data_IF_859349366209
#
_entry.id   IF_859349366209
#
_cell.length_a   1.000
_cell.length_b   1.000
_cell.length_c   1.000
_cell.angle_alpha   90.00
_cell.angle_beta   90.00
_cell.angle_gamma   90.00
#
_symmetry.space_group_name_H-M   'P 1'
#
loop_
_entity.id
_entity.type
_entity.pdbx_description
1 polymer ?
#
# COMPACT_ATOMS: atom_id res chain seq x y z
N UNK A 1 31.07 41.30 -4.25
CA UNK A 1 30.69 40.54 -4.79
C UNK A 1 31.20 39.79 -5.91
N UNK A 2 31.95 39.94 -6.15
CA UNK A 2 32.66 38.82 -7.09
C UNK A 2 33.82 37.81 -6.56
N UNK A 3 33.79 38.10 -5.33
CA UNK A 3 34.67 36.97 -4.35
C UNK A 3 34.10 36.33 -3.94
N UNK A 4 32.70 36.14 -3.48
CA UNK A 4 31.96 35.74 -2.96
C UNK A 4 31.24 34.44 -3.74
N UNK A 5 31.49 34.61 -5.17
CA UNK A 5 30.64 33.80 -6.53
C UNK A 5 31.92 32.82 -6.58
N UNK A 6 33.12 32.88 -6.34
CA UNK A 6 34.08 31.91 -7.08
C UNK A 6 34.07 30.72 -5.64
N UNK A 7 34.28 31.59 -4.47
CA UNK A 7 34.22 30.60 -3.05
C UNK A 7 32.70 29.48 -3.18
N UNK A 8 31.84 29.82 -3.31
CA UNK A 8 30.91 28.95 -4.09
C UNK A 8 30.98 27.90 -5.01
N UNK A 9 31.59 28.24 -6.05
CA UNK A 9 31.77 27.57 -7.48
C UNK A 9 33.00 26.61 -6.82
N UNK A 10 33.64 26.65 -5.94
CA UNK A 10 35.24 26.16 -5.52
C UNK A 10 34.00 24.91 -4.57
N UNK A 11 33.42 25.06 -3.68
CA UNK A 11 32.50 24.26 -2.68
C UNK A 11 31.62 23.51 -3.46
N UNK A 12 31.31 23.61 -4.41
CA UNK A 12 30.39 23.27 -5.99
C UNK A 12 31.48 21.89 -6.18
N UNK A 13 32.58 22.30 -6.97
CA UNK A 13 33.07 21.55 -7.57
C UNK A 13 34.08 20.67 -6.85
N UNK A 14 34.39 21.10 -5.37
CA UNK A 14 35.02 20.12 -4.69
C UNK A 14 34.14 19.06 -3.89
N UNK A 15 32.63 19.10 -4.14
CA UNK A 15 32.04 18.23 -3.53
C UNK A 15 31.26 17.04 -5.04
N UNK A 16 31.09 17.83 -6.00
CA UNK A 16 30.80 17.00 -7.10
C UNK A 16 32.39 16.39 -7.80
N UNK A 17 33.85 16.79 -7.49
CA UNK A 17 34.50 16.13 -7.77
C UNK A 17 34.88 14.71 -6.68
N UNK A 18 34.50 15.20 -5.35
CA UNK A 18 34.46 13.96 -4.20
C UNK A 18 33.40 12.86 -4.61
N UNK A 19 32.06 13.13 -4.88
CA UNK A 19 30.70 12.52 -5.68
C UNK A 19 31.65 11.41 -6.65
N UNK A 20 32.45 12.13 -7.92
CA UNK A 20 32.68 11.21 -8.95
C UNK A 20 33.83 10.64 -8.50
N UNK A 21 34.68 10.53 -7.48
CA UNK A 21 35.57 9.69 -7.35
C UNK A 21 35.08 8.69 -6.72
N UNK A 22 34.26 8.98 -5.64
CA UNK A 22 33.54 8.13 -4.66
C UNK A 22 33.03 7.37 -5.67
N UNK A 23 32.23 7.31 -7.02
CA UNK A 23 31.11 6.51 -7.89
C UNK A 23 32.52 5.76 -8.33
N UNK A 24 33.64 6.08 -9.27
CA UNK A 24 34.56 5.30 -9.67
C UNK A 24 34.85 4.30 -8.77
N UNK A 25 35.36 4.68 -7.53
CA UNK A 25 35.64 3.01 -7.00
C UNK A 25 34.41 2.65 -6.25
N UNK A 26 33.53 2.52 -6.65
CA UNK A 26 32.84 1.28 -6.31
C UNK A 26 31.70 0.89 -7.47
N UNK A 27 32.48 0.61 -8.84
CA UNK A 27 31.51 0.18 -10.41
C UNK A 27 33.09 -0.20 -10.98
N UNK A 28 33.30 -1.86 -11.25
CA UNK A 28 34.04 -2.36 -12.24
C UNK A 28 33.92 -1.07 -13.42
N UNK A 29 35.50 -1.09 -14.25
CA UNK A 29 35.06 -0.32 -15.07
C UNK A 29 34.87 -1.26 -16.39
N UNK A 30 34.80 -2.14 -16.17
CA UNK A 30 34.11 -3.53 -17.29
C UNK A 30 32.92 -3.33 -17.43
N UNK A 31 31.68 -2.95 -16.40
CA UNK A 31 30.63 -2.59 -16.77
C UNK A 31 29.95 -1.62 -17.70
N UNK A 32 30.28 -0.32 -17.60
CA UNK A 32 29.92 0.76 -18.44
C UNK A 32 30.26 0.81 -19.88
N UNK A 33 30.78 -0.03 -20.73
CA UNK A 33 31.11 -0.44 -22.13
C UNK A 33 29.96 -0.36 -22.60
N UNK A 34 29.06 -0.95 -22.22
CA UNK A 34 27.74 -1.16 -23.07
C UNK A 34 26.47 -0.30 -22.80
N UNK A 35 26.46 0.59 -22.67
CA UNK A 35 24.87 0.98 -22.31
C UNK A 35 25.75 2.75 -22.57
N UNK A 36 24.94 3.27 -23.84
CA UNK A 36 25.25 5.04 -24.18
C UNK A 36 26.55 5.05 -24.97
N UNK A 37 26.28 4.81 -26.59
CA UNK A 37 26.88 5.28 -27.53
C UNK A 37 27.23 6.43 -27.99
N UNK A 38 27.14 7.68 -26.75
CA UNK A 38 27.15 8.75 -26.77
C UNK A 38 28.44 10.28 -25.49
N UNK A 39 29.27 9.24 -25.40
CA UNK A 39 30.47 10.05 -24.97
C UNK A 39 31.96 9.24 -25.22
N UNK A 40 32.30 10.06 -26.43
CA UNK A 40 33.49 10.02 -26.47
C UNK A 40 34.65 10.78 -27.15
N UNK A 41 34.03 12.27 -26.80
CA UNK A 41 35.10 13.42 -27.01
C UNK A 41 35.93 14.06 -25.30
N UNK A 42 35.28 13.52 -24.24
CA UNK A 42 36.04 13.81 -23.37
C UNK A 42 37.13 13.11 -22.56
N UNK A 43 37.48 11.74 -22.91
CA UNK A 43 38.08 11.19 -22.06
C UNK A 43 39.62 11.27 -22.66
N UNK A 44 40.35 12.29 -23.48
CA UNK A 44 41.09 12.54 -23.87
C UNK A 44 42.58 13.08 -23.38
N UNK A 45 41.87 13.93 -22.44
CA UNK A 45 42.81 14.98 -22.07
C UNK A 45 43.42 14.59 -20.22
N UNK A 46 42.86 14.03 -19.56
CA UNK A 46 43.45 13.70 -18.21
C UNK A 46 44.68 12.31 -17.71
N UNK A 47 45.13 11.98 -19.30
CA UNK A 47 46.45 10.91 -19.40
C UNK A 47 47.75 12.01 -19.44
N UNK A 48 47.72 13.47 -19.19
CA UNK A 48 48.47 14.34 -19.06
C UNK A 48 48.95 15.48 -17.74
N UNK A 49 48.09 15.00 -17.00
CA UNK A 49 48.22 15.34 -15.24
C UNK A 49 49.30 14.60 -14.80
N UNK A 50 50.73 15.38 -15.11
CA UNK A 50 51.80 14.84 -14.54
C UNK A 50 51.24 15.35 -13.01
N UNK A 51 51.36 13.99 -11.32
CA UNK A 51 51.07 14.58 -10.22
C UNK A 51 52.41 14.43 -9.86
N UNK A 52 53.09 15.50 -9.42
CA UNK A 52 54.53 15.81 -8.68
C UNK A 52 54.98 14.32 -7.72
N UNK A 53 55.81 13.79 -8.19
CA UNK A 53 56.22 12.74 -7.07
C UNK A 53 56.92 13.74 -5.75
N UNK A 54 56.59 13.24 -4.73
CA UNK A 54 57.49 13.07 -3.25
C UNK A 54 56.52 14.30 -2.64
N UNK A 55 55.64 13.77 -2.28
CA UNK A 55 55.23 14.06 -1.06
C UNK A 55 54.88 12.96 0.25
N UNK A 56 55.94 13.20 0.83
CA UNK A 56 56.60 11.97 1.87
C UNK A 56 55.43 12.52 3.33
N UNK A 57 54.11 11.71 3.16
CA UNK A 57 52.97 11.38 3.49
C UNK A 57 53.77 10.81 5.13
N UNK A 58 53.53 11.72 5.82
CA UNK A 58 53.56 10.77 7.78
C UNK A 58 52.15 9.85 7.27
N UNK A 59 52.51 9.01 7.84
CA UNK A 59 51.77 7.77 8.37
C UNK A 59 50.88 7.94 9.49
N UNK A 60 50.01 9.27 8.96
CA UNK A 60 48.94 9.18 10.28
C UNK A 60 48.21 7.87 10.42
N UNK A 61 47.88 7.20 11.42
CA UNK A 61 47.27 6.64 11.58
C UNK A 61 45.69 6.69 11.79
N UNK A 62 45.07 5.88 10.47
CA UNK A 62 43.98 6.09 9.66
C UNK A 62 42.76 6.13 10.90
N UNK A 63 43.17 5.13 12.55
CA UNK A 63 42.39 4.58 12.98
C UNK A 63 42.24 5.66 14.17
N UNK A 64 43.56 6.37 14.23
CA UNK A 64 43.19 7.55 15.22
C UNK A 64 42.44 8.99 15.17
N UNK A 65 42.77 9.40 13.68
CA UNK A 65 41.30 10.21 13.01
C UNK A 65 39.99 9.66 12.63
N UNK A 66 40.09 8.74 12.86
CA UNK A 66 38.39 7.73 12.92
C UNK A 66 37.78 8.23 14.67
N UNK A 67 38.65 7.45 15.15
CA UNK A 67 38.00 7.17 16.68
C UNK A 67 37.97 9.28 17.40
N UNK A 68 39.02 9.61 16.81
CA UNK A 68 38.31 11.52 16.87
C UNK A 68 37.80 12.34 16.36
N UNK A 69 37.20 12.02 15.54
CA UNK A 69 36.20 12.10 14.77
C UNK A 69 34.45 11.82 15.20
N UNK A 70 34.50 10.85 15.40
CA UNK A 70 33.27 9.50 15.54
C UNK A 70 32.36 10.09 16.95
N UNK A 71 33.01 11.16 17.90
CA UNK A 71 31.69 11.81 18.61
C UNK A 71 31.57 12.81 17.70
N UNK A 72 31.58 13.41 17.21
CA UNK A 72 31.94 14.81 16.50
C UNK A 72 30.44 14.48 15.56
N UNK A 73 30.85 13.28 14.69
CA UNK A 73 29.87 12.91 13.52
C UNK A 73 28.35 12.40 14.58
N UNK A 74 28.62 11.80 15.60
CA UNK A 74 27.46 11.64 16.57
C UNK A 74 26.15 12.72 16.58
N UNK A 75 27.54 14.11 17.32
CA UNK A 75 26.64 15.37 17.54
C UNK A 75 25.90 16.21 16.46
N UNK A 76 26.81 15.93 15.60
CA UNK A 76 25.93 16.66 14.07
C UNK A 76 24.40 15.73 13.56
N UNK A 77 25.01 14.33 13.71
CA UNK A 77 23.61 13.77 13.13
C UNK A 77 22.46 13.91 14.37
N UNK A 78 22.78 13.86 15.52
CA UNK A 78 21.95 14.44 16.50
C UNK A 78 21.25 15.59 16.39
N UNK A 79 21.93 16.35 16.13
CA UNK A 79 21.55 18.13 16.04
C UNK A 79 20.85 18.00 14.40
N UNK A 80 21.13 17.59 13.49
CA UNK A 80 20.23 17.43 12.21
C UNK A 80 18.71 16.64 12.69
N UNK A 81 19.05 15.68 12.73
CA UNK A 81 17.73 14.86 13.82
C UNK A 81 16.84 15.97 14.68
N UNK A 82 16.96 16.59 15.65
CA UNK A 82 16.62 17.66 16.11
C UNK A 82 16.16 18.63 15.23
N UNK A 83 16.75 19.16 14.61
CA UNK A 83 16.15 20.53 13.79
C UNK A 83 14.97 19.55 12.44
N UNK A 84 14.89 18.43 11.98
CA UNK A 84 13.89 17.84 11.34
C UNK A 84 12.97 17.90 11.79
N UNK A 85 12.93 16.94 13.30
CA UNK A 85 12.08 17.27 14.24
C UNK A 85 11.47 18.82 14.47
N UNK A 86 11.99 19.41 14.79
CA UNK A 86 11.18 20.83 14.93
C UNK A 86 10.63 21.62 13.30
N UNK A 87 11.41 21.14 12.58
CA UNK A 87 10.64 22.04 11.41
C UNK A 87 9.33 21.03 11.36
N UNK A 88 9.14 19.64 11.00
CA UNK A 88 8.04 18.99 11.48
C UNK A 88 7.05 19.66 12.02
N UNK A 89 7.40 19.68 13.45
CA UNK A 89 6.53 20.06 14.94
C UNK A 89 6.31 21.52 14.15
N UNK A 90 6.91 22.65 13.83
CA UNK A 90 5.85 23.86 13.19
C UNK A 90 4.99 23.43 11.85
N UNK A 91 5.49 22.65 11.14
CA UNK A 91 4.58 22.36 10.29
C UNK A 91 3.42 22.33 10.88
N UNK A 92 3.49 20.83 11.68
CA UNK A 92 2.08 20.27 12.35
C UNK A 92 1.34 21.80 12.73
N UNK A 93 1.78 22.83 13.40
CA UNK A 93 1.10 23.87 13.95
C UNK A 93 0.26 24.60 13.07
N UNK A 94 1.12 24.53 11.83
CA UNK A 94 0.76 25.47 10.30
C UNK A 94 -0.38 24.76 10.34
N UNK A 95 -0.65 23.36 10.19
CA UNK A 95 -1.92 22.34 9.69
C UNK A 95 -2.93 22.25 10.67
N UNK A 96 -3.16 22.94 11.63
CA UNK A 96 -3.72 23.04 13.08
C UNK A 96 -3.90 21.33 13.26
N UNK A 97 -3.08 20.41 13.17
CA UNK A 97 -2.88 18.82 13.30
C UNK A 97 -2.64 18.54 14.28
N UNK A 98 -3.23 17.55 15.70
CA UNK A 98 -2.48 17.63 16.63
C UNK A 98 -2.01 15.63 16.28
N UNK A 99 -0.94 15.85 16.09
CA UNK A 99 -0.69 14.42 15.97
C UNK A 99 -0.86 13.10 17.20
N UNK A 100 -1.58 13.60 18.51
CA UNK A 100 -1.72 12.76 19.41
C UNK A 100 -3.49 12.13 18.93
N UNK A 101 -4.26 13.19 18.49
CA UNK A 101 -5.50 12.72 18.07
C UNK A 101 -5.36 12.01 16.46
N UNK A 102 -6.23 10.88 16.81
CA UNK A 102 -6.96 10.28 15.23
C UNK A 102 -6.96 11.24 14.52
N UNK A 103 -7.07 10.79 12.86
CA UNK A 103 -7.51 11.40 12.10
C UNK A 103 -9.09 12.21 12.01
N UNK A 104 -9.77 10.73 12.11
CA UNK A 104 -11.19 10.87 12.87
C UNK A 104 -11.30 12.09 13.55
N UNK A 105 -10.41 12.47 14.87
CA UNK A 105 -10.97 14.12 16.25
C UNK A 105 -10.13 14.71 15.29
N UNK A 106 -9.54 14.75 14.38
CA UNK A 106 -8.97 15.76 13.87
C UNK A 106 -9.40 16.61 12.46
N UNK A 107 -10.43 15.65 12.35
CA UNK A 107 -11.01 16.14 10.53
C UNK A 107 -13.05 15.71 10.99
N UNK A 108 -13.43 15.86 12.20
CA UNK A 108 -14.17 15.48 12.20
C UNK A 108 -15.54 16.83 11.99
N UNK A 109 -16.57 16.93 11.36
CA UNK A 109 -17.28 17.83 11.46
C UNK A 109 -17.52 18.41 12.67
N UNK A 110 -17.92 19.73 13.23
CA UNK A 110 -18.51 20.14 13.80
C UNK A 110 -19.94 19.94 14.42
N UNK A 111 -20.09 19.02 15.22
CA UNK A 111 -21.69 18.78 15.63
C UNK A 111 -22.39 19.80 16.12
N UNK A 112 -22.07 20.74 16.11
CA UNK A 112 -22.72 22.26 16.98
C UNK A 112 -23.30 23.00 16.24
N UNK A 113 -22.78 23.07 14.83
CA UNK A 113 -23.97 23.73 13.60
C UNK A 113 -25.26 22.93 13.28
N UNK A 114 -26.34 23.61 14.10
CA UNK A 114 -27.36 23.76 13.80
C UNK A 114 -27.90 23.81 12.70
N UNK A 115 -27.73 23.12 11.56
CA UNK A 115 -28.10 23.66 10.49
C UNK A 115 -29.43 22.64 10.11
N UNK A 116 -30.72 22.57 10.22
CA UNK A 116 -31.54 22.56 10.12
C UNK A 116 -31.66 22.95 8.70
N UNK A 117 -31.77 21.65 7.65
CA UNK A 117 -32.00 21.66 6.33
C UNK A 117 -31.16 20.72 5.81
N UNK A 118 -31.39 19.39 6.14
CA UNK A 118 -31.90 17.93 5.11
C UNK A 118 -30.67 17.99 3.98
N UNK A 119 -29.47 18.25 4.11
CA UNK A 119 -28.45 17.63 3.68
C UNK A 119 -27.40 17.72 4.82
N UNK A 120 -27.42 16.90 5.11
CA UNK A 120 -26.07 15.94 6.67
C UNK A 120 -25.07 16.18 5.15
N UNK A 121 -24.15 16.92 6.26
CA UNK A 121 -22.75 17.55 5.53
C UNK A 121 -21.73 16.49 4.77
N UNK A 122 -22.16 15.22 4.52
CA UNK A 122 -21.95 14.56 3.43
C UNK A 122 -21.62 15.67 1.87
N UNK A 123 -20.46 15.73 1.25
CA UNK A 123 -20.47 16.47 -0.40
C UNK A 123 -19.67 15.03 -1.02
N UNK A 124 -19.68 16.13 -2.39
CA UNK A 124 -18.63 15.35 -3.25
C UNK A 124 -19.19 14.47 -4.11
N UNK A 125 -18.29 13.56 -4.71
CA UNK A 125 -18.74 12.49 -5.41
C UNK A 125 -19.27 11.31 -4.72
N UNK A 126 -18.79 11.00 -3.90
CA UNK A 126 -19.68 9.11 -2.72
C UNK A 126 -20.10 10.56 -1.71
N UNK A 127 -20.69 11.01 -2.16
CA UNK A 127 -21.93 11.76 -0.89
C UNK A 127 -23.05 10.86 -0.73
N UNK A 128 -23.71 10.14 -1.20
CA UNK A 128 -24.65 9.05 -1.53
C UNK A 128 -24.36 7.74 -0.66
N UNK A 129 -22.78 7.19 -0.96
CA UNK A 129 -22.42 6.65 -0.72
C UNK A 129 -22.31 6.61 0.83
N UNK A 130 -21.81 7.88 1.39
CA UNK A 130 -21.36 8.18 2.77
C UNK A 130 -22.84 8.45 3.56
N UNK A 131 -23.92 8.82 3.30
CA UNK A 131 -24.93 8.64 3.42
C UNK A 131 -25.34 7.37 3.96
N UNK A 132 -25.03 6.00 3.46
CA UNK A 132 -25.57 4.58 3.70
C UNK A 132 -24.43 3.94 4.94
N UNK A 133 -23.87 4.46 5.53
CA UNK A 133 -22.69 4.11 6.19
C UNK A 133 -23.03 4.25 7.68
N UNK A 134 -22.40 3.18 8.34
CA UNK A 134 -23.11 2.99 10.18
C UNK A 134 -22.18 4.56 10.21
N UNK A 135 -22.70 5.57 11.27
CA UNK A 135 -22.22 6.78 12.19
C UNK A 135 -22.31 6.42 13.14
N UNK A 136 -22.88 5.45 13.88
CA UNK A 136 -22.91 4.86 15.42
C UNK A 136 -21.20 4.46 15.37
N UNK A 137 -20.12 4.03 14.45
CA UNK A 137 -19.05 3.63 14.35
C UNK A 137 -18.10 4.71 14.01
N UNK A 138 -18.48 5.50 12.53
CA UNK A 138 -17.67 6.43 11.99
C UNK A 138 -18.21 7.80 12.12
N UNK A 139 -17.69 8.93 11.83
CA UNK A 139 -17.47 10.32 11.87
C UNK A 139 -17.89 10.69 10.74
N UNK A 140 -18.64 12.19 10.64
CA UNK A 140 -18.68 13.24 9.34
C UNK A 140 -17.63 13.91 9.59
N UNK A 141 -17.05 13.63 8.77
CA UNK A 141 -15.80 14.48 7.88
C UNK A 141 -16.17 16.24 7.49
N UNK A 142 -15.12 16.68 7.96
CA UNK A 142 -15.26 18.32 7.10
C UNK A 142 -14.91 18.28 5.73
N UNK A 143 -15.68 19.22 5.42
CA UNK A 143 -15.81 19.55 4.06
C UNK A 143 -14.74 19.07 2.95
N UNK A 144 -13.83 19.77 3.53
CA UNK A 144 -12.26 19.95 2.89
C UNK A 144 -11.44 18.44 3.27
N UNK A 145 -12.04 18.27 3.76
CA UNK A 145 -11.32 16.31 4.14
C UNK A 145 -12.24 15.60 3.65
N UNK A 146 -13.47 15.59 3.36
CA UNK A 146 -14.41 14.63 2.41
C UNK A 146 -13.70 15.11 0.57
N UNK A 147 -13.48 16.25 0.29
CA UNK A 147 -12.70 16.51 -1.22
C UNK A 147 -11.43 16.09 -1.17
N UNK A 148 -11.02 15.46 -0.34
CA UNK A 148 -9.37 14.93 0.22
C UNK A 148 -9.77 13.59 -0.13
N UNK A 149 -10.33 13.04 0.44
CA UNK A 149 -10.89 12.00 0.19
C UNK A 149 -11.61 11.00 -1.05
N UNK A 150 -12.34 11.98 -1.36
CA UNK A 150 -12.95 11.77 -2.94
C UNK A 150 -11.93 11.42 -3.81
N UNK A 151 -10.78 12.70 -4.26
CA UNK A 151 -9.16 12.43 -4.79
C UNK A 151 -8.89 11.42 -4.69
N UNK A 152 -8.56 10.70 -3.39
CA UNK A 152 -8.21 9.72 -3.04
C UNK A 152 -8.31 8.38 -3.77
N UNK A 153 -9.60 8.18 -3.19
CA UNK A 153 -11.29 7.33 -3.68
C UNK A 153 -11.19 6.84 -5.36
N UNK A 154 -11.31 8.74 -5.88
CA UNK A 154 -11.23 8.49 -7.56
C UNK A 154 -10.29 7.78 -8.01
N UNK A 155 -8.86 8.07 -7.53
CA UNK A 155 -8.05 7.44 -8.13
C UNK A 155 -7.65 6.28 -8.17
N UNK A 156 -8.03 5.44 -6.84
CA UNK A 156 -8.11 4.31 -6.85
C UNK A 156 -8.85 3.40 -7.71
N UNK A 157 -10.34 3.71 -8.15
CA UNK A 157 -11.48 3.68 -8.97
C UNK A 157 -10.65 3.42 -10.21
N UNK A 158 -10.25 4.67 -10.75
CA UNK A 158 -9.92 5.06 -11.78
C UNK A 158 -8.48 4.02 -12.48
N UNK A 159 -7.64 4.44 -11.64
CA UNK A 159 -6.38 3.34 -11.69
C UNK A 159 -6.96 1.81 -12.22
N UNK A 160 -7.86 0.88 -11.55
CA UNK A 160 -7.96 -0.35 -12.17
C UNK A 160 -8.83 -0.27 -13.10
N UNK A 161 -9.59 0.57 -13.55
CA UNK A 161 -10.38 1.03 -15.20
C UNK A 161 -9.57 0.48 -16.04
N UNK A 162 -7.81 1.67 -15.76
CA UNK A 162 -6.99 1.32 -16.50
C UNK A 162 -6.40 0.15 -16.83
N UNK A 163 -6.13 0.04 -16.10
CA UNK A 163 -5.13 -1.94 -16.41
C UNK A 163 -6.30 -2.60 -16.69
N UNK A 164 -8.03 -2.66 -16.51
CA UNK A 164 -8.85 -3.80 -17.34
C UNK A 164 -8.75 -3.55 -18.67
N UNK A 165 -8.62 -2.15 -19.37
CA UNK A 165 -8.78 -1.45 -21.06
C UNK A 165 -7.11 -2.09 -21.16
N UNK A 166 -6.16 -1.94 -20.82
CA UNK A 166 -5.41 -2.49 -21.11
C UNK A 166 -5.16 -3.73 -21.43
N UNK A 167 -5.79 -4.65 -20.32
CA UNK A 167 -5.90 -6.06 -20.51
C UNK A 167 -7.22 -6.48 -21.86
N UNK A 168 -7.73 -6.15 -21.90
CA UNK A 168 -8.99 -6.12 -23.48
C UNK A 168 -8.88 -6.26 -24.19
N UNK A 169 -7.25 -5.39 -24.73
CA UNK A 169 -6.50 -5.16 -25.99
C UNK A 169 -7.01 -5.86 -26.74
N UNK A 170 -5.82 -7.46 -25.83
CA UNK A 170 -5.52 -8.43 -26.57
C UNK A 170 -7.09 -9.94 -26.84
N UNK A 171 -7.99 -9.63 -26.42
CA UNK A 171 -8.94 -10.13 -26.74
C UNK A 171 -10.52 -9.82 -27.35
N UNK A 172 -10.35 -8.97 -28.21
CA UNK A 172 -11.48 -8.14 -28.89
C UNK A 172 -11.68 -8.65 -30.34
N UNK A 173 -11.71 -9.99 -30.34
CA UNK A 173 -12.57 -10.00 -31.47
C UNK A 173 -13.87 -10.27 -31.36
N UNK A 174 -14.74 -9.54 -32.39
CA UNK A 174 -15.51 -9.50 -33.18
C UNK A 174 -16.98 -10.50 -32.46
N UNK A 175 -17.79 -10.18 -31.60
CA UNK A 175 -19.22 -11.01 -31.76
C UNK A 175 -20.26 -9.76 -31.42
N UNK A 176 -21.46 -9.58 -32.50
CA UNK A 176 -22.44 -8.52 -32.24
C UNK A 176 -23.84 -9.25 -31.50
N UNK A 177 -23.82 -8.10 -30.19
CA UNK A 177 -25.47 -8.36 -30.10
C UNK A 177 -25.80 -9.73 -29.86
N UNK A 178 -26.07 -10.32 -28.34
CA UNK A 178 -27.45 -10.76 -27.84
C UNK A 178 -26.98 -10.89 -25.90
N UNK A 179 -28.20 -10.20 -25.41
CA UNK A 179 -28.44 -10.46 -24.21
C UNK A 179 -26.83 -10.52 -23.42
N UNK A 180 -26.20 -9.66 -22.93
CA UNK A 180 -24.90 -9.34 -21.83
C UNK A 180 -25.43 -9.33 -20.60
N UNK A 181 -25.90 -10.55 -20.03
CA UNK A 181 -25.82 -11.22 -18.93
C UNK A 181 -24.31 -10.68 -18.10
N UNK A 182 -24.62 -9.57 -17.16
CA UNK A 182 -23.38 -9.17 -16.93
C UNK A 182 -22.66 -9.92 -16.49
N UNK A 183 -21.59 -10.11 -16.06
CA UNK A 183 -20.00 -10.85 -15.53
C UNK A 183 -20.59 -10.78 -14.03
N UNK A 184 -20.82 -12.01 -13.08
CA UNK A 184 -20.72 -12.12 -12.14
C UNK A 184 -19.88 -11.24 -11.56
N UNK A 185 -20.54 -10.53 -10.48
CA UNK A 185 -19.68 -9.26 -9.49
C UNK A 185 -19.27 -9.85 -8.67
N UNK A 186 -17.70 -9.84 -8.07
CA UNK A 186 -17.29 -10.90 -7.06
C UNK A 186 -16.92 -9.85 -5.72
N UNK A 187 -17.17 -10.01 -4.85
CA UNK A 187 -16.72 -9.62 -3.72
C UNK A 187 -16.03 -10.31 -2.78
N UNK A 188 -14.37 -10.32 -3.08
CA UNK A 188 -13.63 -10.98 -2.13
C UNK A 188 -12.60 -10.57 -0.96
N UNK A 189 -13.29 -11.25 -0.17
CA UNK A 189 -12.32 -10.84 1.51
C UNK A 189 -11.00 -11.85 1.12
N UNK A 190 -10.43 -10.84 1.52
CA UNK A 190 -9.31 -11.72 2.07
C UNK A 190 -8.89 -11.99 3.91
N UNK A 191 -8.49 -13.04 4.00
CA UNK A 191 -8.09 -13.48 5.59
C UNK A 191 -7.20 -13.26 6.09
N UNK A 192 -6.73 -13.44 7.28
CA UNK A 192 -5.67 -13.75 7.89
C UNK A 192 -4.61 -12.64 8.60
N UNK A 193 -3.93 -13.71 9.29
CA UNK A 193 -2.86 -12.54 10.81
C UNK A 193 -2.08 -11.32 9.51
N UNK A 194 -1.78 -10.23 10.22
CA UNK A 194 -0.90 -9.39 10.33
C UNK A 194 0.41 -9.99 9.65
N UNK A 195 1.26 -10.04 8.83
CA UNK A 195 2.39 -10.75 8.19
C UNK A 195 2.64 -11.61 7.54
N UNK A 196 1.16 -12.56 7.56
CA UNK A 196 0.91 -13.81 6.90
C UNK A 196 1.16 -14.14 5.00
N UNK A 197 1.16 -12.30 4.75
CA UNK A 197 1.61 -12.19 3.29
C UNK A 197 0.15 -12.25 2.29
N UNK A 198 -0.53 -11.93 2.51
CA UNK A 198 -2.25 -11.42 2.07
C UNK A 198 -1.78 -10.97 0.45
N UNK A 199 -1.50 -9.95 0.18
CA UNK A 199 -1.10 -9.48 -0.31
C UNK A 199 0.54 -9.83 -1.54
N UNK A 200 1.53 -10.38 -0.36
CA UNK A 200 2.01 -11.10 -2.02
C UNK A 200 1.54 -12.21 -2.35
N UNK A 201 0.58 -13.21 -1.93
CA UNK A 201 0.12 -14.21 -1.80
C UNK A 201 -0.87 -13.87 -3.10
N UNK A 202 -1.52 -12.85 -3.57
CA UNK A 202 -2.49 -12.29 -4.32
C UNK A 202 -1.90 -11.68 -5.69
N UNK A 203 -0.74 -11.23 -5.43
CA UNK A 203 0.49 -11.21 -6.53
C UNK A 203 0.88 -11.92 -6.85
N UNK A 204 1.47 -12.80 -6.87
CA UNK A 204 1.85 -14.71 -7.05
C UNK A 204 0.86 -15.77 -7.62
N UNK A 205 -0.12 -15.26 -7.18
CA UNK A 205 -0.91 -15.90 -7.79
C UNK A 205 -1.52 -15.84 -9.24
N UNK A 206 -1.27 -14.03 -9.40
CA UNK A 206 -1.53 -12.90 -10.85
C UNK A 206 -0.24 -13.73 -11.41
N UNK A 207 0.55 -13.46 -11.04
CA UNK A 207 2.06 -13.33 -12.09
C UNK A 207 1.84 -14.69 -12.39
N UNK A 208 1.60 -15.77 -12.07
CA UNK A 208 1.06 -16.95 -12.20
C UNK A 208 -0.30 -17.66 -13.25
N UNK A 209 -0.53 -15.99 -13.63
CA UNK A 209 -1.97 -16.75 -14.05
C UNK A 209 -2.93 -17.17 -13.49
N UNK A 210 -2.50 -17.55 -12.48
CA UNK A 210 -4.02 -18.70 -12.07
C UNK A 210 -5.08 -17.62 -11.08
N UNK A 211 -4.74 -16.06 -11.27
CA UNK A 211 -6.14 -15.20 -10.59
C UNK A 211 -5.95 -13.45 -11.37
N UNK A 212 -7.35 -13.33 -11.81
CA UNK A 212 -6.87 -12.01 -13.16
C UNK A 212 -7.07 -10.82 -12.01
N UNK A 213 -6.21 -10.42 -11.47
CA UNK A 213 -6.06 -9.29 -10.77
C UNK A 213 -6.47 -7.87 -10.89
N UNK A 214 -5.97 -7.72 -12.20
CA UNK A 214 -6.27 -6.60 -12.94
C UNK A 214 -7.49 -6.12 -13.55
N UNK A 215 -8.65 -7.34 -12.90
CA UNK A 215 -10.28 -7.16 -12.92
C UNK A 215 -10.91 -6.58 -12.13
N UNK A 216 -10.25 -6.77 -10.52
CA UNK A 216 -10.69 -6.29 -9.76
C UNK A 216 -10.49 -5.25 -8.95
N UNK A 217 -11.20 -3.89 -8.42
CA UNK A 217 -10.61 -3.11 -7.58
C UNK A 217 -10.20 -3.36 -5.91
N UNK A 218 -8.90 -3.05 -5.90
CA UNK A 218 -8.07 -3.94 -4.88
C UNK A 218 -8.38 -2.55 -3.70
N UNK A 219 -8.88 -2.79 -2.93
CA UNK A 219 -9.40 -2.41 -1.21
C UNK A 219 -8.80 -2.60 -0.33
N UNK A 220 -7.53 -1.49 0.09
CA UNK A 220 -6.73 -1.81 0.88
C UNK A 220 -6.21 -0.69 1.86
N UNK A 221 -6.84 -1.19 3.43
CA UNK A 221 -6.53 0.11 4.52
C UNK A 221 -5.35 0.69 4.25
N UNK A 222 -4.14 -0.43 4.49
CA UNK A 222 -2.81 0.17 4.68
C UNK A 222 -2.49 1.24 3.21
N UNK A 223 -2.91 0.59 2.06
CA UNK A 223 -2.28 1.40 0.70
C UNK A 223 -3.57 3.13 0.94
N UNK A 224 -4.45 3.41 1.67
CA UNK A 224 -5.53 4.39 1.76
C UNK A 224 -4.98 4.95 2.39
N UNK A 225 -4.34 4.35 3.62
CA UNK A 225 -3.25 5.21 4.76
C UNK A 225 -2.06 6.24 4.47
N UNK A 226 -1.38 5.10 3.50
CA UNK A 226 -0.23 6.08 2.25
C UNK A 226 -0.73 7.06 1.70
N UNK A 227 -2.21 6.91 1.04
CA UNK A 227 -2.68 8.03 0.80
C UNK A 227 -2.86 9.71 1.56
N UNK A 228 -2.95 9.72 2.53
CA UNK A 228 -3.33 10.46 3.29
C UNK A 228 -2.02 11.64 4.23
N UNK A 229 -2.31 12.75 4.05
CA UNK A 229 -0.69 13.43 3.52
C UNK A 229 -0.47 13.60 5.35
N UNK A 230 -0.68 13.31 5.93
CA UNK A 230 -0.34 12.82 7.39
C UNK A 230 0.48 12.00 7.85
N UNK A 231 -0.28 10.75 7.06
CA UNK A 231 0.17 9.32 7.72
C UNK A 231 1.60 8.83 7.92
N UNK A 232 2.60 9.58 6.98
CA UNK A 232 3.88 9.64 7.13
C UNK A 232 4.17 9.98 8.31
N UNK A 233 3.73 11.08 8.21
CA UNK A 233 4.24 12.18 9.72
C UNK A 233 3.89 11.23 11.26
N UNK A 234 2.53 10.75 11.06
CA UNK A 234 2.41 9.71 12.54
C UNK A 234 3.15 9.03 12.55
N UNK A 235 3.30 8.26 11.52
CA UNK A 235 4.51 6.96 11.63
C UNK A 235 6.02 7.08 12.17
N UNK A 236 6.53 8.41 11.81
CA UNK A 236 8.10 9.22 12.42
C UNK A 236 7.34 9.36 13.56
N UNK A 237 6.23 10.00 14.34
CA UNK A 237 5.95 10.43 15.41
C UNK A 237 5.89 9.59 16.76
N UNK A 238 4.70 8.67 16.48
CA UNK A 238 4.82 7.39 16.89
C UNK A 238 4.18 6.09 16.10
N UNK A 239 5.31 5.11 15.66
CA UNK A 239 5.02 4.43 14.46
C UNK A 239 4.21 3.38 15.16
N UNK A 240 3.83 2.87 16.68
CA UNK A 240 3.02 2.05 17.08
C UNK A 240 2.01 2.66 16.89
N UNK A 241 1.36 4.12 17.51
CA UNK A 241 -0.24 4.15 17.04
C UNK A 241 -0.46 4.59 15.73
N UNK A 242 -0.01 5.18 14.79
CA UNK A 242 -0.03 5.55 13.79
C UNK A 242 -0.99 4.76 13.04
N UNK A 243 -0.92 3.55 12.72
CA UNK A 243 -1.97 2.20 12.27
C UNK A 243 -4.07 2.38 13.06
N UNK A 244 -3.60 3.03 14.28
CA UNK A 244 -4.65 3.15 15.13
C UNK A 244 -5.65 4.15 15.07
N UNK A 245 -4.51 5.18 14.56
CA UNK A 245 -4.94 6.95 14.40
C UNK A 245 -5.44 7.02 13.43
N UNK A 246 -5.36 6.64 12.73
CA UNK A 246 -6.34 5.96 10.75
C UNK A 246 -7.02 5.52 10.79
N UNK A 247 -6.97 4.18 11.57
CA UNK A 247 -8.09 3.49 11.26
C UNK A 247 -9.05 3.31 10.51
N UNK A 248 -9.93 4.57 11.78
CA UNK A 248 -11.42 4.19 11.33
C UNK A 248 -11.59 4.83 10.09
N UNK A 249 -10.59 6.34 9.72
CA UNK A 249 -10.67 6.97 8.31
C UNK A 249 -10.75 5.82 7.43
N UNK A 250 -9.45 5.44 7.53
CA UNK A 250 -8.63 4.33 6.63
C UNK A 250 -10.18 3.08 6.19
N UNK A 251 -11.04 2.77 7.38
CA UNK A 251 -11.99 1.81 7.52
C UNK A 251 -13.29 2.23 6.88
N UNK A 252 -13.76 3.60 7.39
CA UNK A 252 -14.56 4.37 6.08
C UNK A 252 -14.44 4.28 4.87
N UNK A 253 -13.01 4.91 4.16
CA UNK A 253 -12.67 4.92 2.84
C UNK A 253 -12.51 3.78 2.09
N UNK A 254 -12.70 2.18 2.66
CA UNK A 254 -12.70 1.50 2.42
C UNK A 254 -13.70 0.72 1.92
N UNK A 255 -14.75 0.68 3.09
CA UNK A 255 -16.47 0.85 2.72
C UNK A 255 -17.19 1.49 1.68
N UNK A 256 -16.41 2.97 1.49
CA UNK A 256 -16.91 3.94 0.35
C UNK A 256 -16.55 3.43 -1.05
N UNK A 257 -14.99 2.92 -0.86
CA UNK A 257 -14.49 2.38 -2.34
C UNK A 257 -15.05 1.07 -2.61
N UNK A 258 -15.55 0.08 -1.39
CA UNK A 258 -16.42 -1.38 -2.00
C UNK A 258 -17.93 -0.48 -2.68
N UNK A 259 -18.02 -0.16 -1.81
CA UNK A 259 -19.78 0.28 -2.53
C UNK A 259 -19.37 1.15 -3.89
N UNK A 260 -18.83 1.75 -3.83
CA UNK A 260 -18.75 2.61 -5.34
C UNK A 260 -18.27 1.61 -6.43
N UNK A 261 -17.34 0.96 -6.36
CA UNK A 261 -17.02 -0.07 -7.03
C UNK A 261 -17.95 -0.62 -7.52
N UNK A 262 -18.84 -1.47 -6.48
CA UNK A 262 -20.00 -1.97 -6.87
C UNK A 262 -21.52 -1.45 -7.36
N UNK A 263 -21.49 0.04 -7.45
CA UNK A 263 -22.23 0.73 -7.72
C UNK A 263 -21.86 0.87 -9.39
N UNK A 264 -20.32 0.90 -9.67
CA UNK A 264 -20.25 0.99 -11.33
C UNK A 264 -19.87 -0.72 -11.45
N UNK A 265 -20.34 -1.94 -10.94
CA UNK A 265 -20.70 -3.27 -11.98
C UNK A 265 -19.38 -3.73 -11.81
N UNK A 266 -18.02 -2.85 -10.83
CA UNK A 266 -17.11 -3.88 -10.98
C UNK A 266 -16.40 -4.88 -10.04
N UNK A 267 -15.74 -5.85 -9.63
CA UNK A 267 -15.57 -7.09 -8.76
C UNK A 267 -14.37 -6.50 -7.62
N UNK A 268 -14.64 -6.61 -6.62
CA UNK A 268 -13.38 -6.15 -5.21
C UNK A 268 -12.88 -6.79 -4.53
N UNK A 269 -11.31 -6.48 -4.41
CA UNK A 269 -10.98 -7.06 -3.50
C UNK A 269 -10.73 -6.64 -2.01
N UNK A 270 -11.82 -7.01 -1.08
CA UNK A 270 -10.83 -6.42 0.01
C UNK A 270 -9.99 -6.90 0.92
N UNK A 271 -9.02 -6.48 1.53
CA UNK A 271 -8.19 -6.50 2.18
C UNK A 271 -8.35 -6.42 3.84
N UNK A 272 -7.95 -7.41 4.75
CA UNK A 272 -8.59 -7.40 5.84
C UNK A 272 -8.55 -8.56 6.30
N UNK A 273 -8.51 -8.31 7.97
CA UNK A 273 -7.74 -10.09 8.58
C UNK A 273 -9.19 -10.56 8.85
N UNK A 274 -10.44 -10.10 8.79
CA UNK A 274 -11.66 -11.13 8.86
C UNK A 274 -11.56 -11.73 10.03
N UNK A 275 -11.38 -10.83 11.01
CA UNK A 275 -11.27 -11.63 12.56
C UNK A 275 -12.58 -11.43 13.44
N UNK A 276 -13.26 -10.73 12.90
CA UNK A 276 -15.13 -10.03 13.70
C UNK A 276 -16.05 -10.80 12.91
N UNK A 277 -16.43 -11.99 13.40
CA UNK A 277 -17.12 -13.05 12.48
C UNK A 277 -18.98 -12.08 12.41
N UNK A 278 -19.35 -11.67 13.78
CA UNK A 278 -20.03 -10.83 13.47
C UNK A 278 -20.48 -9.59 12.93
N UNK A 279 -19.61 -9.03 12.95
CA UNK A 279 -19.85 -7.38 12.00
C UNK A 279 -19.64 -8.11 10.67
N UNK A 280 -19.25 -9.17 9.96
CA UNK A 280 -18.75 -9.90 8.63
C UNK A 280 -19.90 -10.15 8.09
N UNK A 281 -20.82 -10.73 8.78
CA UNK A 281 -22.05 -11.53 8.93
C UNK A 281 -22.70 -10.43 8.82
N UNK A 282 -23.20 -9.75 9.52
CA UNK A 282 -23.97 -8.73 9.14
C UNK A 282 -23.29 -7.68 8.08
N UNK A 283 -22.31 -7.49 7.23
CA UNK A 283 -22.16 -7.04 6.43
C UNK A 283 -22.26 -7.56 4.76
N UNK A 284 -22.02 -8.79 4.93
CA UNK A 284 -22.07 -10.16 3.85
C UNK A 284 -23.61 -9.70 3.56
N UNK A 285 -24.46 -9.84 4.78
CA UNK A 285 -25.99 -9.67 4.40
C UNK A 285 -26.37 -8.33 3.59
N UNK A 286 -26.00 -7.19 4.52
CA UNK A 286 -26.09 -5.98 3.88
C UNK A 286 -25.50 -5.67 2.33
N UNK A 287 -24.54 -6.52 2.14
CA UNK A 287 -23.62 -6.21 0.92
C UNK A 287 -24.82 -6.63 -0.24
N UNK A 288 -25.08 -8.23 -0.20
CA UNK A 288 -26.38 -8.67 -0.77
C UNK A 288 -27.55 -8.41 -0.94
N UNK A 289 -28.12 -7.87 0.13
CA UNK A 289 -29.33 -6.91 0.19
C UNK A 289 -29.01 -5.61 -0.89
N UNK A 290 -27.97 -4.77 -1.20
CA UNK A 290 -27.70 -3.89 -1.37
C UNK A 290 -27.18 -4.20 -3.06
N UNK A 291 -26.64 -5.31 -2.78
CA UNK A 291 -26.42 -5.32 -4.58
C UNK A 291 -27.04 -7.13 -5.15
N UNK A 292 -28.03 -7.04 -5.39
CA UNK A 292 -28.65 -8.00 -5.66
C UNK A 292 -27.64 -9.16 -6.57
N UNK A 293 -27.08 -10.13 -6.65
CA UNK A 293 -26.62 -10.77 -7.36
C UNK A 293 -24.96 -11.07 -6.96
N UNK A 294 -24.68 -10.38 -6.27
CA UNK A 294 -23.14 -10.24 -5.67
C UNK A 294 -22.73 -12.28 -5.70
N UNK A 295 -21.14 -11.94 -5.71
CA UNK A 295 -20.92 -13.26 -4.84
C UNK A 295 -19.91 -12.92 -4.51
N UNK A 296 -20.03 -13.60 -2.53
CA UNK A 296 -18.77 -13.54 -1.97
C UNK A 296 -18.02 -14.67 -1.48
N UNK A 297 -16.84 -14.34 -1.97
CA UNK A 297 -15.34 -15.27 -1.80
C UNK A 297 -14.31 -14.65 -1.08
N UNK A 298 -13.78 -16.09 0.10
CA UNK A 298 -12.70 -15.50 0.86
C UNK A 298 -11.66 -16.66 0.52
N UNK A 299 -10.72 -15.48 0.87
CA UNK A 299 -9.41 -15.84 0.55
C UNK A 299 -8.42 -16.13 1.62
N UNK A 300 -8.41 -17.10 2.65
CA UNK A 300 -8.25 -17.52 3.80
C UNK A 300 -6.42 -17.71 3.96
N UNK A 301 -5.41 -16.22 3.85
CA UNK A 301 -3.71 -17.12 3.86
C UNK A 301 -2.96 -17.73 5.29
N UNK A 302 -3.16 -18.39 5.25
CA UNK A 302 -2.30 -19.05 6.15
C UNK A 302 -0.75 -19.00 6.02
N UNK A 303 0.02 -19.21 7.23
CA UNK A 303 1.77 -19.51 7.12
C UNK A 303 2.49 -20.19 8.38
N UNK A 304 3.51 -20.98 8.11
CA UNK A 304 4.23 -20.65 9.59
C UNK A 304 4.09 -19.74 10.34
N UNK A 305 3.90 -19.87 11.99
CA UNK A 305 4.20 -19.39 12.78
C UNK A 305 5.13 -18.30 12.59
N UNK A 306 6.64 -18.89 12.78
CA UNK A 306 7.97 -18.34 13.05
C UNK A 306 8.09 -17.04 11.53
N UNK A 307 7.27 -17.33 10.40
CA UNK A 307 7.67 -17.07 9.26
C UNK A 307 6.56 -15.62 9.46
N UNK A 308 5.38 -15.60 9.97
CA UNK A 308 4.42 -14.64 10.61
C UNK A 308 5.17 -13.34 10.83
N UNK A 309 5.91 -14.25 12.10
CA UNK A 309 6.30 -13.17 13.04
C UNK A 309 7.41 -12.39 12.31
N UNK A 310 8.26 -12.96 11.94
CA UNK A 310 10.13 -12.84 11.03
C UNK A 310 9.46 -11.83 10.02
N UNK A 311 8.30 -11.82 9.15
CA UNK A 311 7.57 -10.95 8.25
C UNK A 311 7.41 -9.42 8.43
N UNK A 312 6.14 -9.64 10.03
CA UNK A 312 5.88 -8.50 10.64
C UNK A 312 7.31 -7.74 11.03
N UNK A 313 8.30 -8.10 11.84
CA UNK A 313 9.60 -7.48 12.47
C UNK A 313 10.06 -7.36 11.32
N UNK A 314 10.48 -7.38 9.97
CA UNK A 314 11.12 -7.29 8.42
C UNK A 314 10.15 -6.17 8.38
N UNK A 315 8.89 -5.93 8.06
CA UNK A 315 7.83 -5.10 7.92
C UNK A 315 8.09 -3.63 8.55
N UNK A 316 7.97 -4.21 10.24
CA UNK A 316 8.15 -3.04 11.06
C UNK A 316 9.81 -2.11 10.18
N UNK A 317 10.74 -3.06 10.27
CA UNK A 317 12.15 -2.21 9.79
C UNK A 317 12.45 -1.49 8.76
N UNK A 318 11.50 -2.42 7.59
CA UNK A 318 11.25 -1.26 6.24
C UNK A 318 10.67 -0.04 6.34
N UNK A 319 9.11 -0.10 6.96
CA UNK A 319 7.75 0.51 7.19
C UNK A 319 8.01 1.88 8.34
N UNK A 320 9.10 1.31 9.19
CA UNK A 320 8.56 1.94 10.66
C UNK A 320 6.93 1.65 11.14
N UNK A 321 6.77 1.05 10.96
CA UNK A 321 5.12 0.24 11.71
C UNK A 321 5.43 -0.58 12.12
N UNK A 322 5.59 -0.35 13.68
CA UNK A 322 5.43 -1.62 14.50
C UNK A 322 3.95 -2.67 14.77
N UNK A 323 4.02 -3.72 14.53
CA UNK A 323 2.63 -4.34 15.18
C UNK A 323 2.81 -5.29 16.30
N UNK A 324 2.47 -5.09 17.47
CA UNK A 324 2.66 -5.86 18.74
C UNK A 324 2.36 -6.84 18.98
N UNK A 325 2.95 -8.03 19.26
CA UNK A 325 4.02 -9.39 19.34
C UNK A 325 2.48 -10.08 19.63
N UNK A 326 1.86 -9.39 20.68
CA UNK A 326 0.57 -10.16 21.73
C UNK A 326 -0.51 -9.85 20.74
N UNK A 327 -0.84 -8.63 19.99
CA UNK A 327 -1.54 -8.51 18.81
C UNK A 327 -1.77 -9.38 18.32
N UNK A 328 -0.42 -10.03 17.43
CA UNK A 328 -0.22 -11.14 16.19
C UNK A 328 -0.67 -12.06 17.04
N UNK A 329 -0.61 -12.67 18.19
CA UNK A 329 -0.64 -14.20 18.99
C UNK A 329 -2.46 -14.24 19.03
N UNK A 330 -2.90 -13.28 19.42
CA UNK A 330 -4.10 -12.78 19.58
C UNK A 330 -5.10 -13.32 18.04
N UNK A 331 -4.46 -12.48 17.04
CA UNK A 331 -5.49 -12.62 15.90
C UNK A 331 -4.81 -13.88 15.11
N UNK A 332 -3.84 -14.85 15.14
CA UNK A 332 -3.63 -15.97 14.83
C UNK A 332 -4.35 -16.97 15.26
N UNK A 333 -5.21 -16.79 16.68
CA UNK A 333 -6.67 -17.90 17.24
C UNK A 333 -7.62 -17.18 16.62
N UNK A 334 -7.86 -15.76 16.52
CA UNK A 334 -9.32 -15.07 16.60
C UNK A 334 -9.28 -15.24 14.89
N UNK A 335 -8.46 -15.39 14.14
CA UNK A 335 -8.59 -15.27 12.85
C UNK A 335 -9.46 -16.59 12.30
N UNK A 336 -8.92 -17.79 12.42
CA UNK A 336 -9.13 -19.25 11.98
C UNK A 336 -10.48 -19.11 12.82
N UNK A 337 -10.99 -18.92 13.71
CA UNK A 337 -12.47 -19.15 14.25
C UNK A 337 -13.58 -18.32 13.72
N UNK A 338 -13.12 -17.05 13.50
CA UNK A 338 -14.10 -16.42 12.83
C UNK A 338 -14.69 -16.74 11.14
N UNK A 339 -13.09 -16.90 10.59
CA UNK A 339 -13.12 -17.84 9.11
C UNK A 339 -14.43 -19.16 8.76
N UNK A 340 -13.80 -19.44 10.12
CA UNK A 340 -14.95 -21.10 9.65
C UNK A 340 -16.01 -20.60 10.09
N UNK A 341 -16.82 -19.95 11.01
CA UNK A 341 -18.23 -19.00 10.88
C UNK A 341 -18.22 -18.76 9.05
N UNK A 342 -17.29 -17.64 8.78
CA UNK A 342 -17.82 -17.02 7.41
C UNK A 342 -18.16 -17.67 6.37
N UNK A 343 -16.96 -18.92 6.47
CA UNK A 343 -16.92 -19.54 5.47
C UNK A 343 -18.13 -20.40 4.73
N UNK A 344 -18.96 -20.74 5.81
CA UNK A 344 -20.44 -21.25 5.33
C UNK A 344 -21.33 -20.02 4.93
N UNK A 345 -21.32 -18.95 5.03
CA UNK A 345 -21.95 -17.77 4.34
C UNK A 345 -21.05 -17.14 2.85
N UNK A 346 -20.22 -17.58 2.54
CA UNK A 346 -19.32 -17.33 1.21
C UNK A 346 -19.90 -18.09 0.07
N UNK A 347 -20.04 -17.73 -1.12
CA UNK A 347 -20.01 -18.26 -2.56
C UNK A 347 -18.66 -19.57 -2.54
N UNK A 348 -18.06 -18.64 -2.23
CA UNK A 348 -16.86 -19.51 -2.63
C UNK A 348 -15.40 -19.29 -1.43
N UNK A 349 -14.78 -20.51 -0.62
CA UNK A 349 -13.85 -20.64 -0.07
C UNK A 349 -12.23 -20.78 -0.30
N UNK A 350 -11.33 -20.27 -0.31
CA UNK A 350 -10.27 -21.28 -0.22
C UNK A 350 -9.22 -21.07 0.62
N UNK A 351 -8.65 -21.76 1.41
CA UNK A 351 -7.41 -21.42 2.05
C UNK A 351 -6.04 -21.80 1.16
N UNK A 352 -5.47 -20.83 1.13
CA UNK A 352 -4.14 -20.44 0.36
C UNK A 352 -2.73 -20.48 1.80
N UNK A 353 -1.96 -21.51 1.49
CA UNK A 353 -0.41 -21.82 2.05
C UNK A 353 0.31 -20.92 2.03
N UNK A 354 0.65 -19.95 2.56
CA UNK A 354 2.16 -19.09 2.01
C UNK A 354 3.37 -19.61 2.95
N UNK A 355 3.70 -20.61 2.73
CA UNK A 355 5.30 -21.57 3.06
C UNK A 355 6.22 -20.64 2.71
N UNK A 356 7.65 -20.52 3.44
CA UNK A 356 8.57 -19.93 3.11
C UNK A 356 9.37 -20.58 2.23
N UNK A 357 9.89 -19.76 0.92
CA UNK A 357 10.91 -20.33 -0.24
C UNK A 357 9.63 -21.28 -1.13
N UNK A 358 8.94 -21.55 -0.51
CA UNK A 358 7.83 -22.62 -2.03
C UNK A 358 6.70 -21.73 -2.50
N UNK A 359 5.87 -22.69 -3.28
CA UNK A 359 4.84 -21.71 -4.13
C UNK A 359 3.80 -21.72 -2.98
N UNK A 360 3.17 -20.75 -3.56
CA UNK A 360 1.20 -20.92 -2.45
C UNK A 360 0.41 -22.50 -3.13
N UNK A 361 0.18 -22.95 -2.37
CA UNK A 361 -0.42 -24.11 -2.17
C UNK A 361 -1.68 -23.99 -1.55
N UNK A 362 -2.94 -24.75 -2.70
CA UNK A 362 -4.47 -24.61 -1.87
C UNK A 362 -4.17 -25.75 -0.83
N UNK A 363 -4.73 -24.88 0.20
CA UNK A 363 -4.82 -26.23 1.50
C UNK A 363 -6.22 -26.55 1.46
N UNK A 364 -7.07 -25.67 1.66
CA UNK A 364 -8.47 -25.92 1.46
C UNK A 364 -9.42 -25.66 0.58
N UNK A 365 -10.25 -26.22 -0.09
CA UNK A 365 -11.46 -27.51 0.28
C UNK A 365 -9.99 -28.60 -0.47
N UNK A 366 -9.71 -29.77 0.25
CA UNK A 366 -8.68 -30.70 0.02
C UNK A 366 -9.22 -31.55 -1.49
N UNK A 367 -8.25 -31.80 -2.17
CA UNK A 367 -8.56 -32.08 -3.66
C UNK A 367 -8.91 -31.16 -4.52
N UNK A 368 -8.67 -29.89 -4.38
CA UNK A 368 -9.27 -28.63 -5.07
C UNK A 368 -7.61 -28.15 -5.95
N UNK A 369 -7.44 -28.00 -7.06
CA UNK A 369 -6.52 -27.98 -8.01
C UNK A 369 -6.41 -26.70 -8.76
N UNK A 370 -5.27 -26.13 -8.93
CA UNK A 370 -5.22 -24.71 -9.60
C UNK A 370 -6.01 -24.55 -10.51
N UNK A 371 -6.33 -25.58 -11.75
CA UNK A 371 -7.20 -25.64 -12.72
C UNK A 371 -8.66 -25.44 -12.16
N UNK A 372 -9.14 -26.19 -10.84
CA UNK A 372 -10.74 -25.61 -10.32
C UNK A 372 -10.53 -24.51 -9.84
N UNK A 373 -9.49 -24.22 -9.50
CA UNK A 373 -9.51 -22.65 -8.60
C UNK A 373 -9.74 -21.81 -9.72
N UNK A 374 -9.01 -21.50 -10.92
CA UNK A 374 -9.14 -20.89 -12.20
C UNK A 374 -10.38 -20.80 -12.94
N UNK A 375 -11.07 -21.43 -12.39
CA UNK A 375 -12.25 -22.21 -13.31
C UNK A 375 -13.54 -20.71 -12.65
N UNK A 376 -13.20 -20.99 -11.48
CA UNK A 376 -14.07 -19.64 -10.58
C UNK A 376 -13.77 -18.14 -11.18
N UNK A 377 -12.92 -17.37 -11.84
CA UNK A 377 -12.12 -16.67 -12.31
C UNK A 377 -12.64 -16.53 -13.80
N UNK A 378 -12.40 -17.58 -14.46
CA UNK A 378 -12.48 -17.50 -15.89
C UNK A 378 -14.22 -16.70 -16.50
N UNK A 379 -13.64 -16.16 -17.37
CA UNK A 379 -14.86 -15.44 -18.05
C UNK A 379 -16.04 -16.41 -18.47
N UNK A 380 -17.26 -16.16 -17.72
CA UNK A 380 -18.09 -17.78 -17.67
C UNK A 380 -18.83 -17.45 -19.47
N UNK A 381 -17.85 -17.89 -20.44
CA UNK A 381 -18.72 -18.19 -21.84
C UNK A 381 -19.32 -18.98 -21.67
N UNK A 382 -20.72 -19.09 -21.42
CA UNK A 382 -22.04 -19.47 -21.68
C UNK A 382 -22.27 -19.63 -22.64
N UNK A 383 -22.11 -20.48 -23.71
CA UNK A 383 -22.86 -21.28 -24.41
C UNK A 383 -24.18 -22.04 -24.03
N UNK A 384 -24.95 -20.99 -24.29
CA UNK A 384 -26.50 -21.39 -24.57
C UNK A 384 -26.50 -22.47 -24.93
N UNK A 385 -26.75 -23.81 -24.89
CA UNK A 385 -27.30 -24.91 -25.89
C UNK A 385 -28.74 -24.10 -26.15
N UNK A 386 -28.60 -24.24 -27.14
CA UNK A 386 -30.01 -23.89 -27.98
C UNK A 386 -30.52 -25.40 -28.36
N UNK A 387 -31.80 -25.28 -27.14
CA UNK A 387 -31.84 -26.75 -27.28
C UNK A 387 -33.16 -26.45 -28.37
N UNK A 388 -32.78 -27.86 -29.44
CA UNK A 388 -33.07 -27.30 -31.20
C UNK A 388 -34.71 -28.39 -30.53
#
# INVERSE_FOLDING_TARGET
MRQLCLARYFLLYSTLCGLALLTVAFYDISTMAMVVPSFQPILGDISRLVLPERLSFCSVNKEELLNESKPQIIVLQQQQQEHQQLAKKDEMRRLKFDPNKSTEENYAADNDNNTSNNHAGFMGRFASIRQQLDYSYHRVYTVERQRLQDVILSGMLDKTKRLACIGQQQHLVQDNQQHKDLPEQWVIFTAGVMGVGKSHTIRALAEKQRFPLSAFVWVDPDQIRHCLPEFEMLVHYDPAHAGDRTRKEAGMLSEVLTLAALEEGQSVIVDGSLRDAEWYEEYFTHLRETYPGIKIAIFHVTAPHEAVLDRAARRAQITGRVVPTALLERTMVQVPASVEILKTKADFFVELHNAEDKDVQIAQPAGMDWRAFERHWAPSCHTKKIDA
#
